data_IF_842976720494
#
_entry.id   IF_842976720494
#
_cell.length_a   1.000
_cell.length_b   1.000
_cell.length_c   1.000
_cell.angle_alpha   90.00
_cell.angle_beta   90.00
_cell.angle_gamma   90.00
#
_symmetry.space_group_name_H-M   'P 1'
#
loop_
_entity.id
_entity.type
_entity.pdbx_description
1 polymer ?
#
# COMPACT_ATOMS: atom_id res chain seq x y z
N UNK A 1 14.36 -40.65 14.45
CA UNK A 1 13.65 -39.92 13.94
C UNK A 1 13.83 -39.23 12.56
N UNK A 2 13.68 -39.30 11.78
CA UNK A 2 14.20 -38.49 10.27
C UNK A 2 14.05 -37.12 10.47
N UNK A 3 13.16 -36.55 11.51
CA UNK A 3 12.69 -35.46 11.30
C UNK A 3 13.89 -34.69 12.33
N UNK A 4 14.96 -35.49 13.06
CA UNK A 4 16.11 -34.84 14.08
C UNK A 4 17.26 -34.22 12.97
N UNK A 5 17.38 -34.90 11.41
CA UNK A 5 17.97 -34.74 10.72
C UNK A 5 18.33 -33.15 10.74
N UNK A 6 19.45 -32.64 10.72
CA UNK A 6 19.76 -31.47 11.06
C UNK A 6 20.38 -30.55 9.31
N UNK A 7 20.34 -31.42 8.49
CA UNK A 7 21.10 -31.33 7.55
C UNK A 7 20.51 -30.92 6.34
N UNK A 8 19.01 -30.97 5.79
CA UNK A 8 17.83 -30.56 5.01
C UNK A 8 17.46 -29.05 5.79
N UNK A 9 17.45 -28.89 7.36
CA UNK A 9 16.96 -27.96 7.76
C UNK A 9 17.16 -26.19 7.26
N UNK A 10 18.22 -25.83 6.99
CA UNK A 10 18.56 -24.62 6.62
C UNK A 10 17.68 -24.43 4.78
N UNK A 11 18.45 -25.39 4.00
CA UNK A 11 17.43 -25.57 2.94
C UNK A 11 16.07 -25.41 2.76
N UNK A 12 15.15 -25.99 3.58
CA UNK A 12 13.84 -26.11 3.86
C UNK A 12 13.28 -25.12 4.11
N UNK A 13 14.35 -23.86 5.10
CA UNK A 13 13.75 -22.87 5.63
C UNK A 13 13.95 -21.97 5.02
N UNK A 14 15.07 -21.77 4.00
CA UNK A 14 15.24 -20.63 2.56
C UNK A 14 14.26 -20.93 2.14
N UNK A 15 13.75 -22.13 1.27
CA UNK A 15 13.30 -22.54 0.47
C UNK A 15 11.70 -21.71 0.77
N UNK A 16 11.11 -21.85 2.33
CA UNK A 16 9.98 -21.32 2.83
C UNK A 16 9.96 -20.31 2.53
N UNK A 17 10.87 -19.62 3.08
CA UNK A 17 10.95 -17.78 2.96
C UNK A 17 10.72 -17.63 1.72
N UNK A 18 11.66 -17.82 0.89
CA UNK A 18 12.06 -17.51 -0.85
C UNK A 18 10.58 -17.48 -1.03
N UNK A 19 9.41 -18.90 -1.13
CA UNK A 19 8.25 -18.96 -1.53
C UNK A 19 7.51 -18.28 -1.25
N UNK A 20 7.48 -17.95 -0.05
CA UNK A 20 6.58 -16.67 0.93
C UNK A 20 6.75 -15.31 0.77
N UNK A 21 7.88 -14.62 0.60
CA UNK A 21 8.21 -13.45 -0.32
C UNK A 21 7.38 -12.97 -1.89
N UNK A 22 7.86 -14.64 -2.52
CA UNK A 22 7.41 -14.93 -4.12
C UNK A 22 5.63 -14.24 -3.76
N UNK A 23 5.50 -14.84 -3.27
CA UNK A 23 3.53 -15.03 -3.15
C UNK A 23 3.04 -13.81 -2.56
N UNK A 24 3.71 -13.07 -1.36
CA UNK A 24 2.94 -11.91 -1.02
C UNK A 24 3.58 -10.99 -0.94
N UNK A 25 4.19 -10.33 -1.82
CA UNK A 25 5.03 -8.97 -2.46
C UNK A 25 3.91 -8.90 -3.78
N UNK A 26 3.64 -9.62 -4.29
CA UNK A 26 2.32 -8.80 -5.62
C UNK A 26 1.01 -8.48 -4.06
N UNK A 27 0.58 -9.35 -3.95
CA UNK A 27 -0.57 -8.96 -2.62
C UNK A 27 -0.28 -7.81 -2.04
N UNK A 28 0.73 -7.68 -1.74
CA UNK A 28 0.88 -6.51 -0.78
C UNK A 28 0.92 -5.22 -1.91
N UNK A 29 2.26 -5.12 -2.79
CA UNK A 29 1.84 -4.17 -3.44
C UNK A 29 0.73 -3.55 -4.00
N UNK A 30 -0.13 -4.67 -4.66
CA UNK A 30 -1.63 -4.14 -4.69
C UNK A 30 -2.45 -3.35 -4.12
N UNK A 31 -2.01 -2.71 -2.91
CA UNK A 31 -2.61 -2.21 -2.42
C UNK A 31 -2.66 -0.57 -2.54
N UNK A 32 -3.68 0.21 -2.92
CA UNK A 32 -4.51 0.97 -3.37
C UNK A 32 -4.30 2.18 -2.06
N UNK A 33 -3.23 3.43 -2.61
CA UNK A 33 -3.19 4.10 -0.96
C UNK A 33 -4.31 4.74 -0.77
N UNK A 34 -5.31 4.61 0.05
CA UNK A 34 -6.71 5.56 0.44
C UNK A 34 -6.31 7.25 0.37
N UNK A 35 -5.01 7.17 0.66
CA UNK A 35 -5.08 8.79 1.17
C UNK A 35 -4.04 9.49 -0.34
N UNK A 36 -4.77 9.42 -1.29
CA UNK A 36 -4.44 10.41 -2.39
C UNK A 36 -3.98 11.65 -2.26
N UNK A 37 -3.54 12.60 -1.84
CA UNK A 37 -3.84 14.31 -1.74
C UNK A 37 -4.44 14.29 -2.80
N UNK A 38 -5.68 14.68 -3.18
CA UNK A 38 -6.17 15.27 -3.77
C UNK A 38 -5.85 16.88 -3.89
N UNK A 39 -4.89 16.92 -5.08
CA UNK A 39 -4.38 18.45 -5.66
C UNK A 39 -5.80 18.83 -5.79
N UNK A 40 -6.43 19.62 -4.96
CA UNK A 40 -7.68 20.79 -4.93
C UNK A 40 -6.61 21.53 -5.94
N UNK A 41 -7.10 22.08 -6.67
CA UNK A 41 -6.45 23.21 -7.68
C UNK A 41 -7.38 24.09 -6.66
N UNK A 42 -6.22 25.13 -6.23
CA UNK A 42 -6.66 26.25 -5.63
C UNK A 42 -7.58 27.06 -6.82
N UNK A 43 -8.60 26.42 -7.65
CA UNK A 43 -9.43 27.56 -8.88
C UNK A 43 -9.49 28.34 -7.23
N UNK A 44 -9.00 29.60 -6.99
CA UNK A 44 -9.33 30.66 -7.19
C UNK A 44 -10.79 30.91 -7.52
N UNK A 45 -11.60 30.59 -6.86
CA UNK A 45 -13.15 30.99 -7.06
C UNK A 45 -13.04 32.16 -7.28
N UNK A 46 -13.54 32.66 -8.22
CA UNK A 46 -13.58 34.05 -8.25
C UNK A 46 -14.63 34.22 -7.26
N UNK A 47 -14.76 34.17 -6.00
CA UNK A 47 -16.17 34.68 -5.07
C UNK A 47 -16.18 35.62 -6.04
N UNK A 48 -16.93 36.12 -6.60
CA UNK A 48 -18.42 37.14 -6.40
C UNK A 48 -18.43 37.05 -5.10
N UNK A 49 -18.54 38.28 -4.68
CA UNK A 49 -18.74 38.78 -3.65
C UNK A 49 -20.21 38.56 -3.10
N UNK A 50 -20.72 38.21 -2.21
CA UNK A 50 -21.75 37.63 -2.09
C UNK A 50 -22.64 39.31 -1.78
N UNK A 51 -23.26 40.00 -2.93
CA UNK A 51 -24.34 41.38 -3.14
C UNK A 51 -24.84 41.06 -2.08
N UNK A 52 -25.52 41.35 -1.12
CA UNK A 52 -26.63 41.30 -0.07
C UNK A 52 -27.73 41.83 -0.63
N UNK A 53 -29.18 41.62 -0.81
CA UNK A 53 -30.06 42.28 -1.65
C UNK A 53 -30.66 43.48 -1.07
N UNK A 54 -29.85 44.28 0.00
CA UNK A 54 -30.09 45.83 0.55
C UNK A 54 -29.82 46.85 0.09
N UNK A 55 -29.16 46.86 -1.16
CA UNK A 55 -29.03 48.43 -1.53
C UNK A 55 -29.88 48.36 -2.89
#
# INVERSE_FOLDING_TARGET
MPQLNLDPWFLILSSTWLTYILILQPKMSSYLSTNNPAYKDNTTACMSPWTWPWT
#
